data_IF_702399345774
#
_entry.id   IF_702399345774
#
_cell.length_a   1.000
_cell.length_b   1.000
_cell.length_c   1.000
_cell.angle_alpha   90.00
_cell.angle_beta   90.00
_cell.angle_gamma   90.00
#
_symmetry.space_group_name_H-M   'P 1'
#
loop_
_entity.id
_entity.type
_entity.pdbx_description
1 polymer ?
#
# COMPACT_ATOMS: atom_id res chain seq x y z
N UNK A 1 16.97 -4.88 15.78
CA UNK A 1 16.38 -4.96 14.67
C UNK A 1 14.85 -4.25 15.33
N UNK A 2 14.70 -3.36 15.16
CA UNK A 2 13.27 -2.56 15.91
C UNK A 2 12.34 -3.15 15.10
N UNK A 3 11.30 -3.71 15.22
CA UNK A 3 10.16 -4.47 14.17
C UNK A 3 9.09 -3.31 14.43
N UNK A 4 8.27 -2.61 13.70
CA UNK A 4 7.42 -1.59 13.95
C UNK A 4 6.22 -2.16 14.05
N UNK A 5 5.51 -2.02 14.96
CA UNK A 5 4.67 -2.93 15.07
C UNK A 5 2.93 -1.49 15.37
N UNK A 6 1.62 -2.10 15.25
CA UNK A 6 0.64 -1.05 15.65
C UNK A 6 1.10 -0.34 16.92
N UNK A 7 1.63 -1.05 18.16
CA UNK A 7 1.85 -0.38 19.17
C UNK A 7 2.76 0.17 19.43
N UNK A 8 4.16 -0.23 18.57
CA UNK A 8 5.34 1.03 18.89
C UNK A 8 4.71 1.94 17.94
N UNK A 9 3.86 1.83 16.35
CA UNK A 9 3.51 3.02 15.78
C UNK A 9 2.80 3.94 16.73
N UNK A 10 1.78 3.85 17.26
CA UNK A 10 1.30 4.34 18.38
C UNK A 10 1.65 4.99 19.68
N UNK A 11 2.20 4.31 19.86
CA UNK A 11 3.53 4.85 21.50
C UNK A 11 4.71 6.25 20.71
N UNK A 12 4.87 5.91 18.98
CA UNK A 12 5.78 6.59 19.10
C UNK A 12 5.22 8.09 18.81
N UNK A 13 3.65 8.21 17.76
CA UNK A 13 3.12 9.10 18.01
C UNK A 13 2.30 9.95 19.35
N UNK A 14 2.51 9.17 20.28
CA UNK A 14 2.18 9.64 21.71
C UNK A 14 3.18 10.46 22.18
N UNK A 15 4.44 9.61 22.48
CA UNK A 15 5.68 10.03 22.75
C UNK A 15 6.02 11.81 22.49
N UNK A 16 5.34 11.84 20.90
CA UNK A 16 6.01 13.45 20.16
C UNK A 16 4.90 14.16 20.44
N UNK A 17 3.64 13.46 21.59
CA UNK A 17 2.82 14.78 21.62
C UNK A 17 1.50 14.58 20.83
N UNK A 18 1.13 13.93 19.84
CA UNK A 18 0.24 13.92 19.21
C UNK A 18 -0.46 12.60 19.37
N UNK A 19 -2.06 12.56 18.78
CA UNK A 19 -2.66 11.41 18.91
C UNK A 19 -2.93 11.54 17.02
N UNK A 20 -3.10 10.11 16.91
CA UNK A 20 -3.84 9.71 15.24
C UNK A 20 -5.05 10.83 14.75
N UNK A 21 -6.12 10.92 16.18
CA UNK A 21 -7.37 11.43 15.27
C UNK A 21 -6.85 12.87 15.18
N UNK A 22 -5.99 13.68 15.85
CA UNK A 22 -4.97 14.91 15.55
C UNK A 22 -4.26 14.83 14.48
N UNK A 23 -3.63 13.74 14.02
CA UNK A 23 -2.61 13.75 12.68
C UNK A 23 -3.86 13.77 11.72
N UNK A 24 -4.32 12.92 11.72
CA UNK A 24 -6.07 12.78 10.79
C UNK A 24 -6.61 14.04 10.57
N UNK A 25 -6.44 14.97 11.48
CA UNK A 25 -7.34 16.34 10.84
C UNK A 25 -6.18 17.15 10.60
N UNK A 26 -5.35 17.03 10.57
CA UNK A 26 -4.09 18.10 9.98
C UNK A 26 -3.82 17.45 8.76
N UNK A 27 -4.27 16.12 8.64
CA UNK A 27 -4.08 16.02 7.15
C UNK A 27 -5.05 16.10 6.20
N UNK A 28 -6.08 16.40 6.35
CA UNK A 28 -7.55 16.73 6.15
C UNK A 28 -8.34 15.64 5.89
N UNK A 29 -8.02 14.45 6.34
CA UNK A 29 -8.56 13.25 6.36
C UNK A 29 -9.90 13.09 7.54
N UNK A 30 -10.49 11.58 7.50
CA UNK A 30 -11.70 11.66 8.61
C UNK A 30 -10.27 11.32 9.74
N UNK A 31 -11.21 11.46 11.01
CA UNK A 31 -10.14 10.80 12.40
C UNK A 31 -10.19 9.38 12.40
N UNK A 32 -11.02 8.71 11.71
CA UNK A 32 -10.78 7.41 12.06
C UNK A 32 -9.81 6.71 10.70
N UNK A 33 -9.60 7.48 9.79
CA UNK A 33 -8.31 6.80 9.01
C UNK A 33 -7.07 6.24 9.11
N UNK A 34 -6.84 7.38 10.12
CA UNK A 34 -5.34 6.89 10.86
C UNK A 34 -5.22 5.71 12.21
N UNK A 35 -6.53 5.36 12.34
CA UNK A 35 -6.46 4.22 13.34
C UNK A 35 -6.74 3.08 12.16
N UNK A 36 -7.77 3.52 10.91
CA UNK A 36 -7.64 2.21 10.37
C UNK A 36 -6.70 2.13 9.66
N UNK A 37 -5.25 2.76 9.57
CA UNK A 37 -4.48 2.78 8.82
C UNK A 37 -3.76 1.32 9.36
N UNK A 38 -3.99 1.30 11.18
CA UNK A 38 -2.96 0.22 11.64
C UNK A 38 -3.54 -0.62 11.77
N UNK A 39 -4.55 -0.72 11.56
CA UNK A 39 -5.62 -2.02 11.05
C UNK A 39 -6.11 -2.77 9.63
N UNK A 40 -5.80 -2.06 8.62
CA UNK A 40 -6.68 -2.12 7.29
C UNK A 40 -5.95 -1.65 6.62
N UNK A 41 -5.37 -1.56 5.26
CA UNK A 41 -4.66 -0.80 4.52
C UNK A 41 -5.48 0.17 3.81
N UNK A 42 -4.65 1.48 4.42
CA UNK A 42 -5.42 2.96 4.16
C UNK A 42 -3.81 3.68 3.48
N UNK A 43 -3.70 4.13 2.32
CA UNK A 43 -2.82 4.57 1.80
C UNK A 43 -2.61 6.10 2.23
N UNK A 44 -3.81 6.72 2.55
CA UNK A 44 -3.84 8.23 3.11
C UNK A 44 -3.21 8.33 4.28
N UNK A 45 -4.01 7.32 4.88
CA UNK A 45 -3.64 7.59 6.92
C UNK A 45 -2.30 6.99 7.18
N UNK A 46 -1.53 5.77 6.36
CA UNK A 46 -0.49 5.43 7.00
C UNK A 46 0.38 6.34 5.90
N UNK A 47 0.03 7.62 4.91
CA UNK A 47 0.95 8.47 4.35
C UNK A 47 1.12 9.81 5.44
N UNK A 48 -0.09 9.90 6.19
CA UNK A 48 -0.09 10.93 7.16
C UNK A 48 1.31 10.99 8.45
N UNK A 49 0.61 9.05 8.80
CA UNK A 49 1.59 8.55 9.83
C UNK A 49 3.04 8.65 9.54
N UNK A 50 3.48 8.04 8.46
CA UNK A 50 4.80 8.34 7.68
C UNK A 50 5.08 9.80 7.70
N UNK A 51 4.24 11.07 7.17
CA UNK A 51 5.01 11.80 6.83
C UNK A 51 5.24 12.52 8.52
N UNK A 52 4.55 12.32 9.02
CA UNK A 52 4.48 12.76 10.86
C UNK A 52 6.04 12.16 11.32
N UNK A 53 6.07 10.88 11.03
CA UNK A 53 7.19 10.29 11.56
C UNK A 53 8.62 10.68 10.85
N UNK A 54 8.66 11.25 9.77
CA UNK A 54 9.46 11.22 8.87
C UNK A 54 10.11 9.90 8.72
N UNK A 55 9.21 8.89 8.38
CA UNK A 55 9.19 7.32 8.13
C UNK A 55 8.59 6.94 6.76
N UNK A 56 9.54 6.31 5.68
CA UNK A 56 8.31 5.83 4.31
C UNK A 56 7.61 4.90 4.87
N UNK A 57 6.87 4.82 4.53
CA UNK A 57 5.69 3.38 4.56
C UNK A 57 5.96 2.56 4.33
N UNK A 58 7.11 2.16 3.66
CA UNK A 58 7.89 0.37 3.66
C UNK A 58 8.76 0.26 4.63
N UNK A 59 8.99 1.18 5.26
CA UNK A 59 9.75 1.25 6.68
C UNK A 59 9.29 0.74 8.11
N UNK A 60 7.52 1.25 7.72
CA UNK A 60 6.59 0.77 8.99
C UNK A 60 5.83 -0.33 8.39
N UNK A 61 5.64 -0.35 7.49
CA UNK A 61 4.72 -1.37 6.76
C UNK A 61 5.34 -2.71 6.27
N UNK A 62 6.96 -3.08 6.46
CA UNK A 62 7.00 -3.57 5.34
C UNK A 62 6.57 -5.18 4.58
N UNK A 63 5.45 -5.81 5.59
CA UNK A 63 4.63 -6.64 5.41
C UNK A 63 4.04 -6.66 4.18
N UNK A 64 3.03 -5.36 4.49
CA UNK A 64 2.26 -4.76 3.64
C UNK A 64 2.68 -4.09 2.48
N UNK A 65 3.89 -3.96 2.07
CA UNK A 65 3.93 -3.24 1.15
C UNK A 65 4.95 -4.88 -0.24
N UNK A 66 4.94 -5.69 0.26
CA UNK A 66 5.34 -6.74 -0.59
C UNK A 66 4.52 -7.59 -1.76
N UNK A 67 2.89 -7.23 -1.38
CA UNK A 67 2.09 -7.73 -1.93
C UNK A 67 2.17 -6.81 -4.00
N UNK A 68 2.34 -7.78 -5.05
CA UNK A 68 2.52 -7.81 -6.46
C UNK A 68 1.17 -6.57 -6.97
N UNK A 69 1.71 -5.32 -7.53
CA UNK A 69 0.76 -4.42 -8.01
C UNK A 69 -0.23 -4.98 -8.94
N UNK A 70 -1.60 -5.25 -8.14
CA UNK A 70 -2.93 -5.93 -8.98
C UNK A 70 -2.58 -5.54 -10.54
N UNK A 71 -2.44 -6.42 -11.17
CA UNK A 71 -2.42 -6.12 -13.15
C UNK A 71 -3.95 -5.19 -13.04
N UNK A 72 -3.23 -4.10 -14.09
CA UNK A 72 -4.44 -3.40 -14.74
C UNK A 72 -5.77 -4.37 -15.50
N UNK A 73 -7.05 -3.92 -15.24
CA UNK A 73 -7.95 -4.39 -16.45
C UNK A 73 -7.36 -4.89 -17.90
N UNK A 74 -6.55 -3.88 -18.50
CA UNK A 74 -5.82 -3.61 -19.28
C UNK A 74 -4.84 -3.94 -20.28
N UNK A 75 -3.39 -4.62 -18.97
CA UNK A 75 -2.57 -5.65 -18.60
C UNK A 75 -3.08 -7.10 -18.66
N UNK A 76 -4.43 -7.45 -17.84
CA UNK A 76 -4.83 -8.60 -18.22
C UNK A 76 -5.27 -8.81 -19.32
N UNK A 77 -6.38 -7.92 -20.46
CA UNK A 77 -6.62 -8.09 -21.97
C UNK A 77 -5.49 -8.28 -22.32
N UNK A 78 -4.35 -7.76 -22.62
CA UNK A 78 -3.09 -7.77 -23.17
C UNK A 78 -2.16 -9.12 -22.98
N UNK A 79 -2.07 -9.84 -21.45
CA UNK A 79 -1.77 -10.98 -21.42
C UNK A 79 -2.61 -12.13 -22.04
N UNK A 80 -3.95 -12.11 -21.91
CA UNK A 80 -4.64 -12.63 -22.64
C UNK A 80 -4.67 -12.63 -24.23
N UNK A 81 -4.68 -11.72 -24.46
CA UNK A 81 -4.59 -11.43 -25.57
C UNK A 81 -3.26 -12.58 -26.42
N UNK A 82 -2.09 -11.87 -25.57
CA UNK A 82 -0.90 -13.04 -26.43
C UNK A 82 -0.69 -14.19 -26.53
N UNK A 83 -1.95 -14.89 -25.47
CA UNK A 83 -2.00 -16.34 -25.78
C UNK A 83 -2.05 -17.08 -26.88
N UNK A 84 -3.33 -16.07 -27.74
CA UNK A 84 -4.12 -16.93 -29.35
C UNK A 84 -2.84 -16.49 -29.96
N UNK A 85 -1.99 -15.23 -30.04
CA UNK A 85 -1.17 -15.38 -30.88
C UNK A 85 0.06 -16.02 -31.23
N UNK A 86 -0.14 -17.28 -30.75
CA UNK A 86 1.29 -18.05 -30.34
C UNK A 86 0.83 -19.54 -31.09
N UNK A 87 -0.31 -19.40 -31.70
CA UNK A 87 -0.98 -20.49 -32.70
C UNK A 87 -1.09 -19.97 -33.93
N UNK A 88 -0.01 -19.80 -34.84
CA UNK A 88 -0.43 -19.73 -36.26
C UNK A 88 1.18 -20.28 -37.31
N UNK A 89 0.78 -21.64 -37.00
CA UNK A 89 1.53 -22.86 -37.44
C UNK A 89 0.84 -22.26 -39.29
N UNK A 90 1.62 -21.72 -39.99
CA UNK A 90 0.76 -21.95 -41.51
C UNK A 90 1.63 -22.88 -41.99
N UNK A 91 0.62 -24.15 -42.16
CA UNK A 91 1.51 -25.10 -42.58
C UNK A 91 1.44 -24.80 -44.14
N UNK A 92 3.10 -24.75 -44.82
CA UNK A 92 3.20 -24.86 -46.28
C UNK A 92 2.38 -26.02 -46.74
N UNK A 93 1.65 -25.82 -47.87
CA UNK A 93 1.64 -26.83 -48.67
C UNK A 93 2.18 -27.37 -50.16
N UNK A 94 3.10 -28.21 -50.18
CA UNK A 94 3.54 -28.38 -51.45
C UNK A 94 3.11 -29.48 -52.24
#
# INVERSE_FOLDING_TARGET
MQRWDRFSIKAEVQRRGETLTGLAIDAGLEESACRVALVRRNTRGEQAIAAYLGIPVEDLWPDRHKMPKRKTIAERRRLASQKRDACTDIGEAA
#
